data_IF_737142528489
#
_entry.id   IF_737142528489
#
_cell.length_a   1.000
_cell.length_b   1.000
_cell.length_c   1.000
_cell.angle_alpha   90.00
_cell.angle_beta   90.00
_cell.angle_gamma   90.00
#
_symmetry.space_group_name_H-M   'P 1'
#
loop_
_entity.id
_entity.type
_entity.pdbx_description
1 polymer ?
#
# COMPACT_ATOMS: atom_id res chain seq x y z
N UNK A 1 -20.39 -6.72 -6.76
CA UNK A 1 -21.65 -6.96 -5.70
C UNK A 1 -22.03 -6.10 -4.72
N UNK A 2 -22.92 -5.75 -4.31
CA UNK A 2 -23.59 -4.52 -3.98
C UNK A 2 -23.62 -5.06 -2.54
N UNK A 3 -23.07 -3.88 -1.57
CA UNK A 3 -23.35 -3.71 0.08
C UNK A 3 -25.04 -4.42 0.40
N UNK A 4 -25.74 -4.73 1.25
CA UNK A 4 -26.87 -4.57 1.63
C UNK A 4 -26.64 -3.11 2.21
N UNK A 5 -27.81 -2.28 2.26
CA UNK A 5 -28.51 -1.33 2.67
C UNK A 5 -29.48 -1.36 4.36
N UNK A 6 -28.99 -0.76 5.28
CA UNK A 6 -27.81 -0.56 5.27
C UNK A 6 -26.82 -1.55 6.02
N UNK A 7 -25.58 -0.95 5.45
CA UNK A 7 -24.49 -2.23 5.59
C UNK A 7 -24.02 -2.28 7.08
N UNK A 8 -23.32 -2.79 7.85
CA UNK A 8 -23.36 -3.01 8.78
C UNK A 8 -21.97 -3.28 8.88
N UNK A 9 -20.98 -3.49 10.29
CA UNK A 9 -19.78 -3.36 10.16
C UNK A 9 -19.44 -5.16 9.66
N UNK A 10 -20.14 -6.24 10.03
CA UNK A 10 -19.89 -7.37 9.23
C UNK A 10 -20.26 -7.53 7.54
N UNK A 11 -20.68 -6.83 6.91
CA UNK A 11 -20.97 -6.66 5.58
C UNK A 11 -20.02 -5.67 5.16
N UNK A 12 -19.45 -4.87 5.97
CA UNK A 12 -18.14 -4.28 5.26
C UNK A 12 -17.05 -4.84 5.48
N UNK A 13 -16.84 -5.65 6.68
CA UNK A 13 -15.72 -6.43 7.07
C UNK A 13 -15.52 -8.14 5.66
N UNK A 14 -16.69 -8.63 5.73
CA UNK A 14 -16.90 -9.24 4.19
C UNK A 14 -16.35 -8.50 3.10
N UNK A 15 -16.60 -7.33 2.80
CA UNK A 15 -16.54 -6.47 1.37
C UNK A 15 -15.21 -5.99 1.33
N UNK A 16 -14.38 -5.61 1.95
CA UNK A 16 -12.94 -5.35 2.90
C UNK A 16 -11.82 -6.18 1.95
N UNK A 17 -12.22 -7.31 1.31
CA UNK A 17 -11.49 -8.21 0.26
C UNK A 17 -11.61 -8.11 -0.59
N UNK A 18 -10.69 -7.72 -1.82
CA UNK A 18 -10.43 -7.61 -3.11
C UNK A 18 -11.37 -7.16 -3.93
N UNK A 19 -11.13 -5.72 -3.90
CA UNK A 19 -11.73 -4.69 -4.67
C UNK A 19 -10.95 -4.83 -5.94
N UNK A 20 -11.52 -5.60 -6.93
CA UNK A 20 -11.37 -6.20 -8.33
C UNK A 20 -11.47 -4.85 -9.17
N UNK A 21 -10.43 -3.96 -9.10
CA UNK A 21 -10.00 -3.00 -10.70
C UNK A 21 -11.06 -1.68 -10.35
N UNK A 22 -11.95 -1.90 -9.29
CA UNK A 22 -12.75 -0.43 -8.90
C UNK A 22 -12.32 1.23 -7.60
N UNK A 23 -11.23 0.43 -7.06
CA UNK A 23 -10.44 1.22 -6.10
C UNK A 23 -9.75 2.69 -7.14
N UNK A 24 -9.41 3.16 -8.57
CA UNK A 24 -8.64 3.65 -9.08
C UNK A 24 -8.38 4.86 -8.47
N UNK A 25 -9.12 5.47 -7.85
CA UNK A 25 -8.82 6.85 -7.54
C UNK A 25 -8.50 6.63 -5.93
N UNK A 26 -7.63 7.51 -5.68
CA UNK A 26 -6.98 7.95 -4.32
C UNK A 26 -7.89 9.00 -3.24
N UNK A 27 -8.47 8.08 -2.26
CA UNK A 27 -9.29 9.20 -1.59
C UNK A 27 -9.19 9.76 -0.44
N UNK A 28 -8.01 10.88 -0.24
CA UNK A 28 -8.09 11.46 1.17
C UNK A 28 -8.52 11.23 2.47
N UNK A 29 -8.14 10.98 3.51
CA UNK A 29 -8.82 10.84 5.13
C UNK A 29 -9.85 12.24 5.19
N UNK A 30 -10.16 13.46 4.56
CA UNK A 30 -10.87 14.19 4.85
C UNK A 30 -12.05 13.82 3.62
N UNK A 31 -12.02 13.48 2.78
CA UNK A 31 -13.18 13.02 1.57
C UNK A 31 -13.40 11.37 1.92
N UNK A 32 -12.36 10.57 2.51
CA UNK A 32 -12.80 9.52 3.23
C UNK A 32 -13.95 9.56 3.96
N UNK A 33 -13.51 10.25 5.28
CA UNK A 33 -14.27 10.81 6.35
C UNK A 33 -15.61 11.27 5.92
N UNK A 34 -15.56 12.34 4.88
CA UNK A 34 -16.74 12.92 3.69
C UNK A 34 -17.77 11.82 3.51
N UNK A 35 -16.89 10.84 2.81
CA UNK A 35 -18.09 10.11 2.10
C UNK A 35 -18.54 8.41 3.13
N UNK A 36 -17.75 8.46 4.27
CA UNK A 36 -17.97 7.99 5.33
C UNK A 36 -19.49 8.49 5.79
N UNK A 37 -19.56 9.89 6.42
CA UNK A 37 -20.54 10.28 6.53
C UNK A 37 -21.47 10.85 5.66
N UNK A 38 -21.31 10.82 4.34
CA UNK A 38 -22.71 10.84 3.51
C UNK A 38 -23.19 9.91 3.30
N UNK A 39 -22.35 8.54 3.06
CA UNK A 39 -23.32 7.24 3.63
C UNK A 39 -24.01 6.70 3.94
N UNK A 40 -23.36 7.57 5.22
CA UNK A 40 -24.18 7.31 6.44
C UNK A 40 -24.86 8.16 7.02
N UNK A 41 -25.41 9.63 6.19
CA UNK A 41 -26.49 10.18 6.06
C UNK A 41 -27.35 9.95 5.13
N UNK A 42 -27.02 9.08 4.06
CA UNK A 42 -27.88 8.33 3.07
C UNK A 42 -28.60 7.05 3.62
N UNK A 43 -28.31 6.81 4.82
CA UNK A 43 -28.76 5.29 5.43
C UNK A 43 -28.29 4.08 4.40
N UNK A 44 -27.07 4.33 3.97
CA UNK A 44 -25.98 3.10 3.33
C UNK A 44 -25.46 2.63 4.33
N UNK A 45 -24.83 2.80 5.47
CA UNK A 45 -24.30 2.98 6.49
C UNK A 45 -24.99 2.21 7.99
N UNK A 46 -25.10 1.33 8.51
CA UNK A 46 -25.42 1.30 10.07
C UNK A 46 -24.25 2.77 11.11
N UNK A 47 -24.49 2.51 12.18
CA UNK A 47 -23.83 3.28 12.89
C UNK A 47 -22.51 2.45 13.21
N UNK A 48 -22.63 0.87 12.91
CA UNK A 48 -21.32 0.39 13.57
C UNK A 48 -20.81 0.12 12.43
N UNK A 49 -20.82 -0.05 11.15
CA UNK A 49 -20.57 0.14 9.81
C UNK A 49 -19.99 1.15 9.22
N UNK A 50 -20.13 2.28 10.44
CA UNK A 50 -19.52 3.62 10.21
C UNK A 50 -18.45 3.79 10.87
N UNK A 51 -18.64 2.97 11.89
CA UNK A 51 -17.40 3.40 13.05
C UNK A 51 -16.05 2.05 12.39
N UNK A 52 -16.51 1.33 12.19
CA UNK A 52 -16.05 -0.03 11.21
C UNK A 52 -14.98 0.59 10.22
N UNK A 53 -15.55 1.57 9.01
CA UNK A 53 -14.77 1.96 8.42
C UNK A 53 -13.84 3.21 8.61
N UNK A 54 -14.17 3.49 9.84
CA UNK A 54 -13.51 5.06 10.08
C UNK A 54 -12.07 4.15 11.35
N UNK A 55 -12.59 3.33 11.49
CA UNK A 55 -11.13 2.33 13.26
C UNK A 55 -10.41 1.67 11.34
N UNK A 56 -10.64 1.15 10.47
CA UNK A 56 -10.12 0.21 9.95
C UNK A 56 -9.23 1.30 8.75
N UNK A 57 -9.37 2.76 7.91
CA UNK A 57 -8.75 3.61 7.15
C UNK A 57 -9.37 2.82 5.52
N UNK A 58 -11.42 2.52 5.65
CA UNK A 58 -11.51 2.35 4.22
C UNK A 58 -12.39 2.87 4.00
N UNK A 59 -12.25 3.23 2.82
CA UNK A 59 -13.25 4.34 2.10
C UNK A 59 -14.60 4.06 1.77
N UNK A 60 -15.75 3.78 1.83
CA UNK A 60 -16.42 3.67 0.66
C UNK A 60 -17.33 4.52 -0.10
N UNK A 61 -16.83 3.80 -1.27
CA UNK A 61 -17.42 4.42 -2.53
C UNK A 61 -18.58 4.19 -3.44
N UNK A 62 -19.68 5.06 -3.30
CA UNK A 62 -21.12 4.78 -3.49
C UNK A 62 -21.24 5.84 -4.76
N UNK A 63 -22.57 5.45 -5.28
CA UNK A 63 -22.62 5.78 -6.21
C UNK A 63 -24.15 5.28 -7.05
N UNK A 64 -25.30 5.68 -7.43
CA UNK A 64 -26.44 5.22 -8.06
C UNK A 64 -26.33 4.45 -9.62
N UNK A 65 -26.73 3.23 -9.49
CA UNK A 65 -26.23 2.05 -10.36
C UNK A 65 -27.75 2.00 -11.35
N UNK A 66 -28.59 2.95 -11.06
CA UNK A 66 -30.30 2.38 -11.54
C UNK A 66 -30.98 1.78 -10.37
N UNK A 67 -30.39 1.49 -9.82
CA UNK A 67 -31.33 0.81 -8.70
C UNK A 67 -31.09 1.83 -6.98
N UNK A 68 -31.08 2.77 -7.17
CA UNK A 68 -30.24 3.77 -5.98
C UNK A 68 -29.56 3.95 -5.90
N UNK A 69 -28.62 4.76 -4.80
CA UNK A 69 -27.25 4.88 -4.41
C UNK A 69 -26.96 3.52 -3.51
N UNK A 70 -25.82 2.79 -3.29
CA UNK A 70 -25.15 1.92 -3.19
C UNK A 70 -23.51 1.93 -3.10
N UNK A 71 -23.21 1.31 -2.20
CA UNK A 71 -21.87 1.18 -2.12
C UNK A 71 -21.07 -0.26 -2.91
N UNK A 72 -20.12 0.66 -3.66
CA UNK A 72 -20.22 -0.58 -4.45
C UNK A 72 -18.37 -1.53 -4.14
N UNK A 73 -17.57 -0.49 -3.44
CA UNK A 73 -15.92 -1.19 -3.02
C UNK A 73 -15.67 -0.23 -1.93
N UNK A 74 -14.75 -1.10 -1.51
CA UNK A 74 -13.89 -0.20 0.03
C UNK A 74 -12.94 0.08 -0.37
N UNK A 75 -11.64 0.79 -0.31
CA UNK A 75 -10.35 0.82 -0.42
C UNK A 75 -9.66 1.04 0.63
N UNK A 76 -8.62 0.86 0.89
CA UNK A 76 -7.11 1.59 1.56
C UNK A 76 -6.03 2.08 1.13
N UNK A 77 -5.57 3.06 1.87
CA UNK A 77 -4.37 3.82 1.86
C UNK A 77 -2.67 3.37 2.24
N UNK A 78 -1.80 3.14 1.48
CA UNK A 78 -0.34 3.58 1.79
C UNK A 78 0.32 2.87 0.63
N UNK A 79 1.16 4.31 0.59
CA UNK A 79 1.98 4.87 -0.31
C UNK A 79 3.41 5.42 -0.12
N UNK A 80 4.36 5.61 -1.48
CA UNK A 80 5.16 6.51 -1.35
C UNK A 80 5.40 7.90 -1.08
N UNK A 81 6.65 8.42 -0.88
CA UNK A 81 6.46 10.37 -1.26
C UNK A 81 6.75 10.16 -2.66
N UNK A 82 6.60 11.28 -3.42
CA UNK A 82 6.51 11.31 -4.69
C UNK A 82 8.18 11.33 -5.55
N UNK A 83 8.72 11.79 -4.68
CA UNK A 83 10.23 11.64 -4.75
C UNK A 83 11.27 10.52 -4.54
N UNK A 84 10.15 9.61 -3.92
CA UNK A 84 10.58 8.19 -3.17
C UNK A 84 11.43 7.47 -4.59
N UNK A 85 12.66 6.46 -5.09
CA UNK A 85 13.50 6.10 -6.23
C UNK A 85 12.93 4.83 -5.96
N UNK A 86 11.90 4.41 -6.98
CA UNK A 86 11.81 2.77 -7.04
C UNK A 86 12.22 2.40 -8.79
N UNK A 87 12.83 1.06 -8.01
CA UNK A 87 14.09 0.23 -9.44
C UNK A 87 12.72 0.23 -10.74
N UNK A 88 12.96 0.48 -11.77
CA UNK A 88 12.32 0.42 -12.83
C UNK A 88 13.56 -0.37 -14.00
N UNK A 89 13.13 -1.20 -14.50
CA UNK A 89 14.07 -2.05 -14.98
C UNK A 89 15.08 -2.07 -15.17
N UNK A 90 16.26 -2.58 -16.14
CA UNK A 90 17.60 -2.97 -16.26
C UNK A 90 18.27 -1.83 -17.30
N UNK A 91 19.43 -1.29 -17.08
CA UNK A 91 20.13 -0.61 -18.09
C UNK A 91 20.42 -1.97 -19.11
N UNK A 92 21.57 -1.58 -20.24
CA UNK A 92 22.28 -2.87 -21.23
C UNK A 92 23.09 -3.32 -20.34
N UNK A 93 23.89 -2.83 -19.35
CA UNK A 93 24.81 -3.87 -18.07
C UNK A 93 24.41 -4.10 -17.13
N UNK A 94 22.94 -4.77 -16.94
CA UNK A 94 22.06 -5.25 -16.04
C UNK A 94 22.21 -4.63 -14.66
N UNK A 95 22.16 -3.41 -14.84
CA UNK A 95 22.10 -2.53 -13.40
C UNK A 95 20.72 -2.02 -13.05
N UNK A 96 20.63 -2.03 -12.36
CA UNK A 96 18.74 -1.72 -11.76
C UNK A 96 18.78 -0.25 -11.98
N UNK A 97 17.86 0.64 -13.39
CA UNK A 97 17.65 1.82 -12.96
C UNK A 97 16.91 2.39 -11.59
N UNK A 98 16.29 3.73 -12.12
CA UNK A 98 15.88 3.89 -11.11
C UNK A 98 14.80 5.25 -11.25
N UNK A 99 13.28 5.73 -10.87
CA UNK A 99 12.86 6.84 -11.48
C UNK A 99 11.83 7.20 -9.86
N UNK A 100 12.04 8.23 -10.02
CA UNK A 100 11.39 9.04 -8.39
C UNK A 100 9.21 8.74 -8.95
N UNK A 101 9.33 8.11 -7.80
CA UNK A 101 7.48 7.94 -8.04
C UNK A 101 6.28 8.59 -8.61
N UNK A 102 6.45 9.73 -9.06
CA UNK A 102 5.73 10.33 -9.31
C UNK A 102 6.09 10.46 -10.77
N UNK A 103 7.25 10.24 -11.00
CA UNK A 103 7.47 10.22 -12.78
C UNK A 103 7.12 8.26 -13.47
N UNK A 104 6.88 7.70 -12.43
CA UNK A 104 6.88 6.98 -13.08
C UNK A 104 5.40 6.77 -14.08
N UNK A 105 5.33 5.61 -15.00
CA UNK A 105 3.99 5.64 -16.00
C UNK A 105 3.48 3.92 -16.25
N UNK A 106 2.39 3.70 -16.56
CA UNK A 106 1.67 2.77 -16.88
C UNK A 106 2.65 1.67 -18.15
N UNK A 107 3.28 2.69 -18.79
CA UNK A 107 4.42 2.26 -19.47
C UNK A 107 5.82 1.45 -19.05
N UNK A 108 6.17 1.68 -18.03
CA UNK A 108 7.38 1.55 -16.89
C UNK A 108 6.94 0.23 -16.59
N UNK A 109 8.40 -0.93 -16.36
CA UNK A 109 8.35 -2.18 -15.55
C UNK A 109 8.77 -1.30 -13.82
N UNK A 110 8.51 -2.44 -13.16
CA UNK A 110 8.85 -1.99 -11.99
C UNK A 110 10.08 -3.38 -11.71
N UNK A 111 11.41 -3.12 -10.84
CA UNK A 111 11.65 -4.60 -10.53
C UNK A 111 11.21 -5.42 -9.21
N UNK A 112 10.47 -6.28 -9.38
CA UNK A 112 10.11 -7.33 -8.04
C UNK A 112 10.82 -8.56 -7.98
N UNK A 113 10.80 -8.85 -6.61
CA UNK A 113 11.64 -10.41 -6.40
C UNK A 113 10.56 -11.48 -7.73
N UNK A 114 11.35 -12.36 -7.92
CA UNK A 114 10.98 -13.39 -9.23
C UNK A 114 10.16 -14.29 -7.86
N UNK A 115 9.51 -14.76 -8.37
CA UNK A 115 7.73 -15.60 -8.03
C UNK A 115 8.73 -16.76 -7.36
N UNK A 116 10.06 -17.39 -7.27
CA UNK A 116 10.70 -18.54 -6.71
C UNK A 116 11.34 -18.05 -5.53
N UNK A 117 11.72 -16.67 -5.35
CA UNK A 117 12.75 -16.15 -4.98
C UNK A 117 12.93 -16.78 -3.60
N UNK A 118 14.00 -16.04 -2.63
CA UNK A 118 14.18 -17.25 -1.13
C UNK A 118 15.02 -16.18 -0.86
N UNK A 119 15.32 -16.66 0.82
CA UNK A 119 16.06 -16.06 1.72
C UNK A 119 17.26 -15.88 1.81
N UNK A 120 17.89 -17.15 0.92
CA UNK A 120 19.16 -17.02 0.57
C UNK A 120 19.76 -16.86 -0.61
N UNK A 121 19.13 -16.07 -0.73
CA UNK A 121 19.12 -15.40 -2.53
C UNK A 121 17.98 -15.13 -3.41
N UNK A 122 17.66 -14.08 -4.44
CA UNK A 122 16.67 -13.59 -4.78
C UNK A 122 17.09 -12.81 -6.15
N UNK A 123 16.58 -12.90 -7.22
CA UNK A 123 16.77 -12.37 -7.97
C UNK A 123 15.24 -11.48 -8.64
N UNK A 124 15.70 -11.10 -9.56
CA UNK A 124 15.11 -9.30 -9.68
C UNK A 124 14.76 -9.40 -11.03
N UNK A 125 13.36 -9.36 -11.02
CA UNK A 125 12.35 -9.84 -12.24
C UNK A 125 11.71 -8.28 -12.49
N UNK A 126 11.87 -8.02 -14.25
CA UNK A 126 10.56 -6.78 -14.45
C UNK A 126 9.64 -7.27 -14.58
N UNK A 127 8.39 -6.56 -13.77
CA UNK A 127 7.00 -6.56 -13.78
C UNK A 127 6.33 -4.92 -14.74
N UNK A 128 5.41 -5.89 -15.42
CA UNK A 128 4.52 -4.88 -15.83
C UNK A 128 3.97 -4.09 -14.87
N UNK A 129 3.26 -2.79 -14.50
CA UNK A 129 2.68 -2.71 -13.59
C UNK A 129 1.02 -2.23 -14.02
N UNK A 130 0.13 -3.32 -13.55
CA UNK A 130 -1.04 -3.69 -13.04
C UNK A 130 -1.91 -2.88 -12.63
N UNK A 131 -1.56 -2.15 -11.78
CA UNK A 131 -2.17 -0.22 -10.96
C UNK A 131 -1.42 0.91 -10.84
N UNK A 132 -1.04 1.95 -11.10
CA UNK A 132 -0.92 2.53 -10.52
C UNK A 132 -2.11 3.67 -9.50
N UNK A 133 -1.68 4.14 -8.45
CA UNK A 133 -2.62 4.85 -7.54
C UNK A 133 -1.47 6.37 -7.31
N UNK A 134 -2.30 7.44 -6.69
CA UNK A 134 -1.41 8.49 -6.47
C UNK A 134 -2.44 9.94 -6.31
N UNK A 135 -2.27 10.53 -4.86
CA UNK A 135 -3.08 10.91 -4.00
C UNK A 135 -2.24 12.02 -3.43
N UNK A 136 -3.07 13.26 -2.62
CA UNK A 136 -2.47 13.73 -1.59
C UNK A 136 -2.47 13.11 -0.66
N UNK A 137 -1.46 13.32 0.35
CA UNK A 137 -1.33 13.08 1.96
C UNK A 137 -1.59 13.94 2.55
N UNK A 138 -1.58 13.67 3.69
CA UNK A 138 -2.41 14.81 5.17
C UNK A 138 -1.55 14.13 6.71
N UNK A 139 -2.04 13.12 6.49
CA UNK A 139 -0.87 12.68 7.66
C UNK A 139 0.75 12.76 7.07
N UNK A 140 1.25 12.59 8.46
CA UNK A 140 2.92 13.12 8.43
C UNK A 140 3.44 11.49 7.80
N UNK A 141 4.48 11.25 6.48
CA UNK A 141 5.06 10.30 6.23
C UNK A 141 6.03 9.92 7.65
N UNK A 142 6.11 8.30 7.37
CA UNK A 142 7.35 7.74 8.20
C UNK A 142 8.57 8.38 6.94
N UNK A 143 9.78 8.66 7.88
CA UNK A 143 10.83 8.71 7.02
C UNK A 143 11.97 7.93 8.12
N UNK A 144 12.60 7.54 6.91
CA UNK A 144 13.60 5.94 7.03
C UNK A 144 14.94 6.63 7.02
N UNK A 145 16.05 7.29 7.98
CA UNK A 145 16.94 7.03 6.89
C UNK A 145 17.58 6.23 7.66
N UNK A 146 18.47 5.54 5.96
CA UNK A 146 18.84 4.24 5.88
C UNK A 146 20.73 4.32 6.06
N UNK A 147 20.95 3.46 6.29
CA UNK A 147 22.29 2.59 6.24
C UNK A 147 23.07 2.83 4.80
N UNK A 148 22.33 2.84 4.06
CA UNK A 148 23.27 2.69 2.35
C UNK A 148 23.20 4.57 1.77
N UNK A 149 22.49 5.46 3.04
CA UNK A 149 22.62 6.73 3.01
C UNK A 149 21.17 7.47 2.28
N UNK A 150 20.31 6.51 1.71
CA UNK A 150 19.26 6.98 1.36
C UNK A 150 18.01 7.05 2.79
N UNK A 151 16.78 7.94 1.73
CA UNK A 151 15.40 8.40 2.88
C UNK A 151 14.48 7.37 2.54
N UNK A 152 13.75 6.37 3.17
CA UNK A 152 12.58 6.24 2.73
C UNK A 152 11.50 6.64 3.40
N UNK A 153 10.89 7.29 2.71
CA UNK A 153 9.24 8.00 2.97
C UNK A 153 8.39 7.33 2.79
N UNK A 154 7.68 6.80 3.62
CA UNK A 154 6.22 5.92 3.19
C UNK A 154 4.95 6.55 4.53
N UNK A 155 3.67 5.92 3.67
CA UNK A 155 2.51 6.28 4.98
C UNK A 155 2.93 5.27 6.30
N UNK A 156 1.92 5.19 7.34
CA UNK A 156 2.34 4.19 8.48
C UNK A 156 1.55 2.98 7.81
N UNK A 157 0.99 2.75 7.32
CA UNK A 157 0.74 0.68 6.80
C UNK A 157 1.18 0.44 5.88
N UNK A 158 2.02 1.15 5.18
CA UNK A 158 3.26 0.74 3.87
C UNK A 158 3.90 -0.61 4.22
N UNK A 159 3.86 -1.49 3.70
CA UNK A 159 4.82 -3.05 4.15
C UNK A 159 6.24 -2.78 3.92
N UNK A 160 6.80 -3.31 5.09
CA UNK A 160 8.30 -2.98 5.52
C UNK A 160 8.78 -4.45 5.44
N UNK A 161 10.01 -5.07 4.43
CA UNK A 161 10.41 -6.22 4.28
C UNK A 161 11.78 -6.16 5.25
N UNK A 162 11.90 -6.41 6.32
CA UNK A 162 12.40 -7.08 7.73
C UNK A 162 13.71 -7.87 6.56
N UNK A 163 15.13 -7.84 7.44
CA UNK A 163 16.34 -8.62 7.32
C UNK A 163 16.11 -9.84 7.71
N UNK A 164 15.04 -9.88 8.95
CA UNK A 164 14.42 -11.26 9.04
C UNK A 164 13.73 -12.11 8.10
N UNK A 165 13.14 -11.29 7.04
CA UNK A 165 12.24 -11.77 6.51
C UNK A 165 10.48 -11.93 6.57
N UNK A 166 10.50 -11.31 7.90
CA UNK A 166 8.63 -10.21 8.62
C UNK A 166 8.70 -9.05 7.66
N UNK A 167 7.14 -9.03 7.06
CA UNK A 167 6.78 -8.13 6.77
C UNK A 167 6.07 -7.47 7.68
N UNK A 168 6.18 -6.50 7.94
CA UNK A 168 5.31 -5.57 8.78
C UNK A 168 5.22 -4.23 8.00
N UNK A 169 3.93 -3.27 8.93
CA UNK A 169 4.01 -1.84 8.34
C UNK A 169 5.32 -1.27 9.08
N UNK A 170 5.04 0.15 8.51
CA UNK A 170 5.70 1.19 8.46
C UNK A 170 5.60 1.43 10.01
N UNK A 171 4.42 1.73 10.64
CA UNK A 171 4.75 2.32 12.29
C UNK A 171 5.00 1.18 12.85
N UNK A 172 5.01 -0.17 12.55
CA UNK A 172 5.30 -1.18 13.71
C UNK A 172 7.28 -1.44 13.58
N UNK A 173 7.78 -0.95 12.71
CA UNK A 173 9.38 -0.78 12.17
C UNK A 173 9.87 0.21 14.08
N UNK A 174 11.22 -0.47 13.83
CA UNK A 174 12.02 -0.35 15.20
C UNK A 174 13.72 0.65 14.56
N UNK A 175 14.16 1.20 15.26
CA UNK A 175 15.13 1.85 14.69
C UNK A 175 16.90 0.57 14.91
N UNK A 176 16.44 -0.71 15.70
CA UNK A 176 16.72 -1.51 16.08
C UNK A 176 16.66 -2.63 14.49
N UNK A 177 16.03 -2.25 13.80
CA UNK A 177 15.44 -3.36 12.35
C UNK A 177 17.04 -3.04 11.31
N UNK A 178 16.58 -3.58 10.68
CA UNK A 178 17.26 -3.73 8.85
C UNK A 178 16.19 -3.87 7.91
N UNK A 179 16.30 -3.70 6.87
CA UNK A 179 15.40 -3.30 5.92
C UNK A 179 16.47 -4.57 5.09
N UNK A 180 15.93 -5.37 4.05
CA UNK A 180 16.85 -6.45 3.36
C UNK A 180 16.92 -5.48 1.63
N UNK A 181 17.94 -5.09 2.00
CA UNK A 181 18.52 -4.47 0.78
C UNK A 181 18.34 -5.04 -0.76
N UNK A 182 18.64 -4.52 -1.87
CA UNK A 182 18.51 -4.46 -3.11
C UNK A 182 19.76 -5.88 -3.65
N UNK A 183 20.99 -5.64 -3.24
CA UNK A 183 21.66 -6.81 -3.41
C UNK A 183 21.84 -7.91 -2.09
N UNK A 184 20.10 -8.00 -1.62
CA UNK A 184 19.68 -8.94 -0.42
C UNK A 184 20.81 -8.77 0.62
N UNK A 185 21.68 -8.02 1.01
CA UNK A 185 22.30 -7.43 2.27
C UNK A 185 21.55 -6.72 3.34
N UNK A 186 21.81 -6.85 4.86
CA UNK A 186 21.09 -6.12 5.77
C UNK A 186 21.49 -4.23 5.48
N UNK A 187 20.05 -3.44 5.06
CA UNK A 187 20.25 -2.62 5.53
C UNK A 187 20.05 -1.33 6.43
N UNK A 188 20.99 -1.26 7.51
CA UNK A 188 20.18 -0.56 8.91
C UNK A 188 19.31 0.05 8.94
N UNK A 189 18.29 0.71 9.92
CA UNK A 189 17.47 1.87 10.11
C UNK A 189 18.22 2.44 10.88
N UNK A 190 18.69 3.66 10.28
CA UNK A 190 19.91 4.95 11.42
C UNK A 190 18.69 5.49 11.99
N UNK A 191 17.56 6.15 11.62
CA UNK A 191 16.50 7.04 12.37
C UNK A 191 14.70 6.61 11.50
N UNK A 192 14.25 6.77 12.21
CA UNK A 192 12.66 7.29 12.56
C UNK A 192 12.38 8.33 12.84
N UNK A 193 11.77 9.56 11.92
CA UNK A 193 11.02 10.42 12.00
C UNK A 193 9.67 10.58 11.50
N UNK A 194 9.14 11.42 11.37
CA UNK A 194 7.79 12.52 10.99
C UNK A 194 8.24 13.35 9.86
N UNK A 195 7.78 13.50 8.86
CA UNK A 195 7.75 14.62 8.05
C UNK A 195 6.66 14.58 7.51
N UNK A 196 5.68 15.90 7.18
CA UNK A 196 4.91 16.26 6.71
C UNK A 196 5.03 16.19 5.16
N UNK A 197 4.02 15.95 4.38
CA UNK A 197 4.08 15.04 2.98
C UNK A 197 4.52 17.00 2.17
N UNK A 198 5.25 16.87 1.34
CA UNK A 198 4.87 18.13 0.48
C UNK A 198 4.09 18.02 -0.62
N UNK A 199 3.53 17.16 -1.36
CA UNK A 199 2.81 16.72 -2.21
C UNK A 199 1.87 15.79 -2.10
N UNK A 200 2.21 14.52 -3.37
CA UNK A 200 1.17 13.61 -3.77
C UNK A 200 2.26 12.24 -2.99
N UNK A 201 1.45 11.35 -2.90
CA UNK A 201 2.03 9.97 -2.41
C UNK A 201 1.55 8.66 -4.00
N UNK A 202 2.11 7.86 -4.03
CA UNK A 202 1.99 7.29 -5.05
C UNK A 202 2.29 5.73 -4.83
N UNK A 203 1.86 4.38 -4.87
CA UNK A 203 1.73 3.37 -4.94
C UNK A 203 1.64 2.64 -6.13
N UNK A 204 1.77 1.59 -6.18
CA UNK A 204 1.39 0.46 -7.55
C UNK A 204 1.31 -0.90 -7.12
N UNK A 205 1.26 -1.77 -8.44
CA UNK A 205 0.85 -2.73 -8.07
C UNK A 205 2.05 -3.63 -9.52
N UNK A 206 2.49 -4.33 -9.05
CA UNK A 206 2.79 -5.25 -10.20
C UNK A 206 2.13 -6.46 -10.69
N UNK A 207 2.54 -5.99 -11.39
CA UNK A 207 1.52 -7.54 -12.16
C UNK A 207 2.05 -9.39 -11.71
N UNK A 208 1.40 -10.08 -10.87
CA UNK A 208 2.32 -11.24 -10.16
C UNK A 208 1.22 -12.12 -9.42
N UNK A 209 0.72 -13.13 -9.24
CA UNK A 209 -0.44 -13.92 -8.47
C UNK A 209 0.75 -14.36 -7.21
N UNK A 210 1.43 -14.08 -7.26
CA UNK A 210 2.44 -14.53 -5.81
C UNK A 210 3.11 -13.45 -4.70
N UNK A 211 2.90 -13.66 -3.63
CA UNK A 211 3.21 -12.77 -2.71
C UNK A 211 4.42 -12.28 -2.83
N UNK A 212 5.41 -13.06 -3.40
CA UNK A 212 6.73 -12.46 -3.52
C UNK A 212 7.07 -11.43 -4.48
N UNK A 213 6.20 -11.78 -5.83
CA UNK A 213 5.86 -11.09 -7.49
C UNK A 213 6.28 -9.42 -6.43
N UNK A 214 4.68 -8.92 -5.33
CA UNK A 214 4.44 -8.19 -5.10
C UNK A 214 5.51 -6.93 -3.83
N UNK A 215 7.12 -7.92 -3.60
CA UNK A 215 7.96 -7.40 -3.22
C UNK A 215 8.45 -6.57 -4.60
N UNK A 216 8.57 -5.27 -4.04
CA UNK A 216 9.40 -4.13 -5.18
C UNK A 216 10.50 -3.21 -4.33
N UNK A 217 11.67 -3.04 -4.92
CA UNK A 217 12.45 -1.86 -4.67
C UNK A 217 12.72 -0.78 -4.56
N UNK A 218 12.52 0.08 -3.38
CA UNK A 218 12.45 1.50 -2.86
C UNK A 218 13.42 2.02 -2.32
N UNK A 219 14.30 2.78 -2.69
CA UNK A 219 15.46 3.56 -2.31
C UNK A 219 16.68 2.40 -1.62
N UNK A 220 16.61 1.81 -2.61
CA UNK A 220 17.80 0.73 -2.46
C UNK A 220 17.09 -0.88 -1.46
N UNK A 221 16.03 -0.65 -0.94
CA UNK A 221 15.78 -1.80 -0.16
C UNK A 221 14.71 -2.51 -0.62
N UNK A 222 13.91 -3.44 -0.22
CA UNK A 222 12.82 -4.34 -0.34
C UNK A 222 11.61 -3.68 0.41
N UNK A 223 10.71 -3.86 -0.17
CA UNK A 223 9.24 -2.89 0.12
C UNK A 223 8.30 -3.62 -0.20
N UNK A 224 7.21 -3.61 0.45
CA UNK A 224 5.60 -4.31 -0.63
C UNK A 224 5.24 -2.92 -1.18
N UNK A 225 4.83 -3.76 -2.44
CA UNK A 225 3.79 -3.00 -3.39
C UNK A 225 2.09 -2.88 -2.77
N UNK A 226 1.22 -1.97 -3.37
CA UNK A 226 -0.09 -1.92 -3.00
C UNK A 226 -1.06 -3.44 -2.65
N UNK A 227 -0.81 -4.36 -3.22
CA UNK A 227 -1.08 -5.81 -3.20
C UNK A 227 -0.49 -6.58 -2.07
N UNK A 228 0.28 -6.11 -1.77
CA UNK A 228 1.45 -6.60 -0.47
C UNK A 228 0.51 -6.57 0.42
N UNK A 229 0.46 -5.00 0.38
CA UNK A 229 0.03 -3.96 1.48
C UNK A 229 -1.76 -4.24 1.88
N UNK A 230 -2.19 -4.82 0.63
CA UNK A 230 -3.82 -5.01 0.93
C UNK A 230 -4.12 -6.40 1.70
N UNK A 231 -3.03 -7.38 1.43
CA UNK A 231 -3.09 -8.61 1.86
C UNK A 231 -2.66 -8.49 3.51
N UNK A 232 -1.40 -7.96 4.08
CA UNK A 232 -0.95 -7.79 4.79
C UNK A 232 -2.23 -7.18 6.21
N UNK A 233 -2.73 -6.13 5.59
CA UNK A 233 -3.59 -5.66 6.33
C UNK A 233 -4.94 -6.50 6.62
N UNK A 234 -5.67 -7.33 5.78
CA UNK A 234 -6.02 -8.52 5.78
C UNK A 234 -5.96 -9.46 6.92
N UNK A 235 -4.86 -10.02 6.86
CA UNK A 235 -3.93 -10.87 7.92
C UNK A 235 -4.08 -10.72 8.74
N UNK A 236 -3.47 -9.04 9.58
CA UNK A 236 -3.61 -8.65 11.07
C UNK A 236 -5.11 -8.34 10.97
N UNK A 237 -6.29 -8.00 10.57
CA UNK A 237 -7.26 -7.85 11.01
C UNK A 237 -8.56 -9.41 11.52
N UNK A 238 -7.63 -10.26 10.39
CA UNK A 238 -8.08 -11.70 10.88
C UNK A 238 -7.70 -12.39 12.34
N UNK A 239 -6.47 -11.50 12.77
CA UNK A 239 -5.57 -12.28 13.86
C UNK A 239 -6.69 -11.10 15.14
N UNK A 240 -7.08 -10.45 14.87
CA UNK A 240 -7.94 -9.38 16.11
C UNK A 240 -9.12 -9.80 16.27
N UNK A 241 -9.73 -10.41 15.37
CA UNK A 241 -11.50 -11.00 15.19
C UNK A 241 -10.95 -12.39 16.17
N UNK A 242 -9.93 -13.19 16.44
CA UNK A 242 -9.35 -14.30 17.06
C UNK A 242 -9.14 -14.13 19.01
N UNK A 243 -9.01 -12.68 18.78
CA UNK A 243 -8.61 -11.99 20.39
C UNK A 243 -9.43 -11.91 21.11
#
# INVERSE_FOLDING_TARGET
MLLPIPADAFSLSCKAVGGDGRCAMDIPPSICGNMITEAFALGLLTLDGQSWLQTNGWCPVHYDVGLGERIQVLCKQGCFAEDTQLAVGFDDKGRAQSKAASTITASDTLLSLDDDASLAGFDLVEREIGRPVHGPEKPALFAFALGNGATLRVTQHHPMVLASGEIIEAAKVTTDASFVGIDGEPVAVRAISREQTKGHVYNYETSSDSKLGHIIVAEGVLVGDLQLQNTLAREQSSIELRR
#
